data_IF_434286656379
#
_entry.id   IF_434286656379
#
_cell.length_a   1.000
_cell.length_b   1.000
_cell.length_c   1.000
_cell.angle_alpha   90.00
_cell.angle_beta   90.00
_cell.angle_gamma   90.00
#
_symmetry.space_group_name_H-M   'P 1'
#
loop_
_entity.id
_entity.type
_entity.pdbx_description
1 polymer ?
#
# COMPACT_ATOMS: atom_id res chain seq x y z
N UNK A 1 -30.61 1.74 -14.37
CA UNK A 1 -29.98 1.12 -13.51
C UNK A 1 -29.89 1.96 -12.30
N UNK A 2 -30.49 1.58 -11.10
CA UNK A 2 -30.13 2.44 -9.52
C UNK A 2 -28.74 1.41 -9.36
N UNK A 3 -27.89 2.56 -8.91
CA UNK A 3 -27.08 2.48 -8.45
C UNK A 3 -26.86 2.42 -7.13
N UNK A 4 -26.85 1.06 -6.71
CA UNK A 4 -27.15 0.78 -4.91
C UNK A 4 -25.85 1.41 -4.68
N UNK A 5 -25.34 2.53 -3.75
CA UNK A 5 -23.89 2.84 -2.97
C UNK A 5 -24.20 2.41 -1.87
N UNK A 6 -23.14 2.14 -1.26
CA UNK A 6 -23.06 2.02 0.53
C UNK A 6 -22.44 2.93 0.75
N UNK A 7 -23.02 3.95 1.50
CA UNK A 7 -21.70 5.01 2.39
C UNK A 7 -20.48 4.44 2.89
N UNK A 8 -19.62 5.68 3.21
CA UNK A 8 -18.86 5.21 4.15
C UNK A 8 -19.22 5.03 5.32
N UNK A 9 -20.15 5.62 6.10
CA UNK A 9 -20.44 5.33 7.58
C UNK A 9 -21.19 4.41 7.62
N UNK A 10 -21.65 3.95 6.73
CA UNK A 10 -22.50 2.08 6.74
C UNK A 10 -21.72 1.48 6.56
N UNK A 11 -20.81 1.42 5.71
CA UNK A 11 -19.59 0.37 5.46
C UNK A 11 -18.70 0.05 7.15
N UNK A 12 -18.20 1.44 7.62
CA UNK A 12 -17.38 1.29 8.68
C UNK A 12 -18.39 0.90 9.97
N UNK A 13 -19.81 1.21 10.07
CA UNK A 13 -20.66 1.04 10.62
C UNK A 13 -20.52 -0.97 10.81
N UNK A 14 -21.02 -1.30 9.67
CA UNK A 14 -21.20 -2.54 9.22
C UNK A 14 -19.68 -3.32 9.73
N UNK A 15 -18.80 -3.00 8.69
CA UNK A 15 -17.45 -3.96 9.82
C UNK A 15 -16.96 -3.61 11.15
N UNK A 16 -17.23 -2.32 12.22
CA UNK A 16 -17.25 -2.26 13.24
C UNK A 16 -18.18 -3.18 14.05
N UNK A 17 -18.97 -3.93 13.73
CA UNK A 17 -19.94 -4.13 13.91
C UNK A 17 -19.80 -5.99 13.67
N UNK A 18 -19.37 -6.37 12.86
CA UNK A 18 -18.97 -7.64 12.20
C UNK A 18 -17.56 -8.07 12.96
N UNK A 19 -16.65 -7.57 13.55
CA UNK A 19 -15.44 -7.83 13.55
C UNK A 19 -14.64 -6.82 15.52
N UNK A 20 -15.58 -5.98 14.97
CA UNK A 20 -15.06 -5.03 16.54
C UNK A 20 -13.75 -4.11 16.62
N UNK A 21 -12.94 -4.34 17.80
CA UNK A 21 -12.04 -3.83 17.40
C UNK A 21 -10.88 -4.76 16.63
N UNK A 22 -10.99 -6.09 16.29
CA UNK A 22 -10.25 -6.43 15.70
C UNK A 22 -10.17 -6.64 14.76
N UNK A 23 -9.14 -5.56 13.43
CA UNK A 23 -9.39 -5.75 11.86
C UNK A 23 -8.59 -6.76 11.39
N UNK A 24 -9.02 -7.93 11.09
CA UNK A 24 -9.02 -8.70 10.63
C UNK A 24 -8.67 -8.55 8.89
N UNK A 25 -8.78 -7.71 8.35
CA UNK A 25 -9.00 -7.57 6.91
C UNK A 25 -8.47 -6.18 6.61
N UNK A 26 -8.12 -5.75 5.10
CA UNK A 26 -7.56 -4.91 4.66
C UNK A 26 -8.70 -3.99 4.11
N UNK A 27 -8.75 -2.14 4.17
CA UNK A 27 -9.24 -1.76 3.01
C UNK A 27 -8.71 -1.05 2.30
N UNK A 28 -8.75 -2.12 0.78
CA UNK A 28 -8.29 -1.53 -0.44
C UNK A 28 -8.92 -0.97 -1.50
N UNK A 29 -8.15 0.45 -2.12
CA UNK A 29 -8.23 1.08 -2.64
C UNK A 29 -7.80 0.82 -3.92
N UNK A 30 -8.54 2.15 -5.32
CA UNK A 30 -7.86 1.48 -6.41
C UNK A 30 -7.06 3.17 -6.65
N UNK A 31 -5.66 3.19 -6.74
CA UNK A 31 -5.22 4.87 -6.87
C UNK A 31 -5.41 5.06 -8.08
N UNK A 32 -5.68 4.06 -9.24
CA UNK A 32 -5.92 5.08 -10.80
C UNK A 32 -6.70 4.22 -11.51
N UNK A 33 -7.10 4.88 -12.84
CA UNK A 33 -8.31 4.48 -13.37
C UNK A 33 -9.74 4.65 -13.11
N UNK A 34 -10.75 3.64 -13.91
CA UNK A 34 -12.63 3.76 -13.05
C UNK A 34 -12.30 3.46 -11.75
N UNK A 35 -13.20 4.44 -11.58
CA UNK A 35 -13.15 4.07 -9.54
C UNK A 35 -12.09 4.45 -8.75
N UNK A 36 -11.22 5.17 -9.34
CA UNK A 36 -10.20 5.60 -8.37
C UNK A 36 -10.24 6.80 -7.26
N UNK A 37 -10.00 6.52 -6.44
CA UNK A 37 -9.72 8.04 -5.35
C UNK A 37 -8.92 9.11 -5.92
N UNK A 38 -8.30 9.15 -6.72
CA UNK A 38 -7.37 10.03 -7.04
C UNK A 38 -8.21 11.30 -7.75
N UNK A 39 -8.71 12.38 -7.37
CA UNK A 39 -9.69 13.22 -7.81
C UNK A 39 -8.77 13.85 -9.18
N UNK A 40 -9.89 14.05 -10.24
CA UNK A 40 -9.45 14.76 -11.31
C UNK A 40 -8.99 16.09 -11.03
N UNK A 41 -7.79 16.61 -11.90
CA UNK A 41 -6.82 17.99 -11.35
C UNK A 41 -8.21 19.42 -11.25
N UNK A 42 -9.30 19.13 -11.66
CA UNK A 42 -10.18 20.26 -11.91
C UNK A 42 -11.49 20.38 -10.83
N UNK A 43 -11.39 19.57 -9.88
CA UNK A 43 -12.88 19.94 -9.18
C UNK A 43 -12.50 19.18 -7.60
N UNK A 44 -12.42 20.21 -6.76
CA UNK A 44 -12.29 20.65 -5.63
C UNK A 44 -12.88 19.64 -4.62
N UNK A 45 -14.62 19.78 -4.42
CA UNK A 45 -15.20 18.92 -3.84
C UNK A 45 -14.51 17.21 -3.81
N UNK A 46 -14.47 16.67 -5.27
CA UNK A 46 -13.38 15.64 -5.49
C UNK A 46 -12.05 15.32 -4.74
N UNK A 47 -11.36 16.53 -4.56
CA UNK A 47 -9.64 16.51 -3.63
C UNK A 47 -10.39 16.10 -2.07
N UNK A 48 -11.17 16.50 -1.56
CA UNK A 48 -11.83 16.15 -0.52
C UNK A 48 -12.31 14.77 -0.08
N UNK A 49 -13.40 14.17 -0.68
CA UNK A 49 -13.73 12.99 -0.96
C UNK A 49 -12.29 12.04 -1.63
N UNK A 50 -11.30 12.34 -2.11
CA UNK A 50 -10.68 11.81 -2.16
C UNK A 50 -9.76 11.22 -0.96
N UNK A 51 -9.86 12.75 -0.28
CA UNK A 51 -8.63 12.32 1.18
C UNK A 51 -9.42 11.65 1.85
N UNK A 52 -11.11 11.85 2.18
CA UNK A 52 -11.96 11.27 3.41
C UNK A 52 -11.51 9.51 2.58
N UNK A 53 -11.26 8.98 1.54
CA UNK A 53 -11.14 7.89 0.93
C UNK A 53 -9.98 7.08 1.50
N UNK A 54 -8.80 7.74 0.99
CA UNK A 54 -7.85 8.10 1.42
C UNK A 54 -7.41 7.42 2.74
N UNK A 55 -7.94 8.36 3.73
CA UNK A 55 -7.65 8.15 5.09
C UNK A 55 -8.36 6.68 5.33
N UNK A 56 -9.92 6.49 4.91
CA UNK A 56 -10.45 5.22 5.16
C UNK A 56 -9.65 3.83 4.65
N UNK A 57 -9.00 3.75 3.41
CA UNK A 57 -8.00 2.90 2.81
C UNK A 57 -6.85 2.60 3.49
N UNK A 58 -6.31 1.24 4.02
CA UNK A 58 -4.89 0.91 4.73
C UNK A 58 -4.27 0.43 3.51
N UNK A 59 -4.50 0.01 2.53
CA UNK A 59 -3.58 0.04 0.98
C UNK A 59 -4.58 0.46 0.07
N UNK A 60 -3.29 0.55 -1.44
CA UNK A 60 -4.11 0.77 -2.55
C UNK A 60 -3.31 -0.20 -3.25
N UNK A 61 -4.47 -0.69 -4.64
CA UNK A 61 -3.77 -1.06 -5.88
C UNK A 61 -3.55 -0.06 -6.83
N UNK A 62 -2.11 -0.31 -7.51
CA UNK A 62 -1.79 0.32 -8.15
C UNK A 62 0.07 -0.04 -8.82
N UNK A 63 0.42 1.26 -9.11
CA UNK A 63 1.79 1.26 -9.60
C UNK A 63 2.95 1.76 -8.81
N UNK A 64 4.45 1.98 -9.53
CA UNK A 64 5.15 2.68 -9.03
C UNK A 64 5.05 4.17 -8.60
N UNK A 65 4.58 4.91 -9.69
CA UNK A 65 4.31 6.51 -9.58
C UNK A 65 2.88 6.42 -8.41
N UNK A 66 1.79 5.23 -8.59
CA UNK A 66 1.17 5.63 -6.88
C UNK A 66 1.65 5.13 -5.91
N UNK A 67 2.52 4.60 -6.22
CA UNK A 67 3.51 4.40 -4.48
C UNK A 67 4.04 5.25 -4.05
N UNK A 68 4.87 6.23 -5.16
CA UNK A 68 5.78 7.42 -4.40
C UNK A 68 4.65 9.12 -4.27
N UNK A 69 3.13 8.61 -4.48
CA UNK A 69 2.31 9.46 -4.41
C UNK A 69 1.67 9.25 -2.95
N UNK A 70 1.61 7.69 -2.65
CA UNK A 70 0.86 7.39 -1.44
C UNK A 70 1.90 6.87 -0.26
N UNK A 71 3.10 7.55 -0.63
CA UNK A 71 4.24 7.97 1.00
C UNK A 71 4.34 9.27 0.92
N UNK A 72 3.88 9.84 0.44
CA UNK A 72 4.08 11.35 0.45
C UNK A 72 3.30 12.00 1.55
N UNK A 73 3.40 12.46 2.90
CA UNK A 73 2.53 13.20 3.95
C UNK A 73 1.77 14.26 3.41
N UNK A 74 2.28 15.35 2.56
CA UNK A 74 1.99 16.30 2.19
C UNK A 74 1.00 16.11 0.84
N UNK A 75 0.38 14.92 0.86
CA UNK A 75 -0.26 14.91 -0.30
C UNK A 75 -2.13 15.01 -0.17
N UNK A 76 -2.32 15.48 0.98
CA UNK A 76 -4.22 16.14 1.15
C UNK A 76 -4.16 17.31 0.86
N UNK A 77 -5.53 17.63 0.51
CA UNK A 77 -5.53 19.15 0.26
C UNK A 77 -5.13 20.18 0.82
N UNK A 78 -5.52 19.94 2.60
CA UNK A 78 -5.48 20.22 3.19
C UNK A 78 -4.06 20.15 4.05
N UNK A 79 -3.19 21.53 4.10
CA UNK A 79 -1.84 21.24 4.31
C UNK A 79 -1.73 21.06 5.75
N UNK A 80 -2.49 20.81 6.93
CA UNK A 80 -2.52 21.55 8.24
C UNK A 80 -2.26 19.90 8.48
N UNK A 81 -2.72 18.81 7.91
CA UNK A 81 -3.09 17.40 7.59
C UNK A 81 -2.39 17.08 7.26
N UNK A 82 -1.61 15.96 7.78
CA UNK A 82 -0.34 15.05 7.41
C UNK A 82 -1.28 13.88 6.89
N UNK A 83 -0.94 13.57 6.02
CA UNK A 83 -1.47 12.07 5.71
C UNK A 83 -0.59 10.53 6.10
N UNK A 84 -0.99 9.78 6.11
CA UNK A 84 -0.51 8.45 6.42
C UNK A 84 0.83 8.13 5.25
N UNK A 85 1.40 7.73 5.29
CA UNK A 85 1.80 6.97 4.37
C UNK A 85 1.52 5.43 4.15
N UNK A 86 0.92 5.47 2.81
CA UNK A 86 0.05 3.89 2.80
C UNK A 86 1.41 3.08 1.79
N UNK A 87 1.11 1.96 1.89
CA UNK A 87 1.59 0.86 1.23
C UNK A 87 0.45 0.73 -0.52
N UNK A 88 1.23 0.55 -1.42
CA UNK A 88 0.97 0.43 -2.88
C UNK A 88 1.21 -0.92 -3.63
N UNK A 89 0.21 -1.42 -3.39
CA UNK A 89 0.70 -3.71 -3.90
C UNK A 89 -0.06 -3.28 -5.53
N UNK A 90 1.26 -3.89 -6.45
CA UNK A 90 0.48 -4.37 -7.83
C UNK A 90 -0.83 -4.88 -8.10
N UNK A 91 -1.11 -4.61 -9.11
CA UNK A 91 -2.56 -5.54 -9.84
C UNK A 91 -2.21 -5.96 -11.14
N UNK A 92 -2.68 -7.17 -11.49
CA UNK A 92 -2.97 -7.47 -12.79
C UNK A 92 -3.69 -7.15 -13.12
N UNK A 93 -4.99 -6.06 -12.61
CA UNK A 93 -5.96 -6.07 -13.82
C UNK A 93 -5.98 -6.96 -15.26
N UNK A 94 -6.65 -8.06 -14.20
CA UNK A 94 -6.97 -9.87 -15.21
C UNK A 94 -8.56 -9.36 -15.23
N UNK A 95 -8.71 -9.50 -16.72
CA UNK A 95 -10.16 -9.80 -17.20
C UNK A 95 -10.67 -10.91 -17.56
N UNK A 96 -9.53 -11.65 -18.31
CA UNK A 96 -9.58 -12.69 -18.53
C UNK A 96 -8.94 -13.49 -18.18
N UNK A 97 -9.02 -15.23 -18.27
CA UNK A 97 -8.03 -16.18 -18.14
C UNK A 97 -6.52 -16.21 -18.64
N UNK A 98 -6.36 -15.64 -19.98
CA UNK A 98 -5.69 -15.13 -21.02
C UNK A 98 -4.64 -13.98 -20.32
N UNK A 99 -5.86 -12.72 -20.17
CA UNK A 99 -4.62 -12.45 -18.66
C UNK A 99 -3.73 -12.34 -17.71
N UNK A 100 -4.97 -13.44 -16.92
CA UNK A 100 -4.07 -14.51 -15.60
C UNK A 100 -2.86 -14.88 -16.32
N UNK A 101 -2.90 -15.35 -17.72
CA UNK A 101 -1.72 -16.37 -17.28
C UNK A 101 -0.54 -15.62 -18.18
N UNK A 102 -0.86 -14.29 -18.63
CA UNK A 102 0.22 -13.35 -18.97
C UNK A 102 0.77 -12.37 -18.23
N UNK A 103 -0.49 -11.86 -17.33
CA UNK A 103 0.12 -10.79 -16.12
C UNK A 103 -0.02 -11.27 -15.01
N UNK A 104 -0.74 -11.70 -14.31
CA UNK A 104 -0.53 -12.44 -12.66
C UNK A 104 0.82 -13.06 -12.59
N UNK A 105 1.75 -12.45 -11.80
CA UNK A 105 2.77 -13.10 -11.29
C UNK A 105 4.29 -12.69 -12.11
N UNK A 106 3.78 -11.81 -13.11
CA UNK A 106 4.68 -11.51 -14.43
C UNK A 106 4.72 -10.43 -14.71
N UNK A 107 5.85 -9.71 -15.10
CA UNK A 107 6.16 -8.34 -15.74
C UNK A 107 5.50 -8.66 -16.89
N UNK A 108 4.48 -7.52 -17.59
CA UNK A 108 4.19 -7.49 -18.38
C UNK A 108 4.07 -6.38 -19.58
N UNK A 109 4.40 -6.11 -20.28
CA UNK A 109 4.37 -4.62 -21.43
C UNK A 109 3.31 -4.49 -21.64
N UNK A 110 2.58 -2.89 -21.17
CA UNK A 110 1.09 -2.17 -21.39
C UNK A 110 1.80 -0.79 -22.07
N UNK A 111 0.63 -0.09 -22.71
CA UNK A 111 0.76 1.22 -23.34
C UNK A 111 0.47 2.21 -22.64
N UNK A 112 0.96 3.17 -22.41
CA UNK A 112 0.11 4.49 -21.16
C UNK A 112 -0.11 5.00 -22.16
N UNK A 113 -0.89 6.46 -21.70
CA UNK A 113 -2.11 7.10 -21.89
C UNK A 113 -1.50 8.10 -23.33
N UNK A 114 0.11 7.85 -23.54
CA UNK A 114 0.69 8.73 -24.77
C UNK A 114 1.04 7.11 -26.14
N UNK A 115 0.62 6.08 -25.62
CA UNK A 115 0.85 4.75 -26.35
C UNK A 115 2.25 4.43 -26.64
N UNK A 116 3.18 4.95 -25.68
CA UNK A 116 4.52 4.37 -25.38
C UNK A 116 4.40 3.07 -24.51
N UNK A 117 5.19 2.36 -24.84
CA UNK A 117 5.61 0.79 -24.44
C UNK A 117 6.05 0.93 -22.52
N UNK A 118 5.56 0.62 -21.83
CA UNK A 118 5.74 0.34 -20.22
C UNK A 118 5.50 -0.50 -19.49
N UNK A 119 7.10 -1.15 -19.09
CA UNK A 119 6.67 -2.42 -18.22
C UNK A 119 6.09 -1.93 -16.33
N UNK A 120 5.05 -3.42 -16.06
CA UNK A 120 4.10 -3.26 -15.15
C UNK A 120 4.72 -4.48 -14.37
N UNK A 121 4.75 -4.93 -13.13
CA UNK A 121 4.88 -6.26 -12.79
C UNK A 121 3.12 -6.08 -11.90
N UNK A 122 2.87 -7.33 -12.48
CA UNK A 122 1.78 -8.19 -12.30
C UNK A 122 1.81 -8.93 -10.52
N UNK A 123 2.69 -8.24 -9.94
CA UNK A 123 3.42 -8.76 -8.11
C UNK A 123 4.13 -7.47 -7.66
N UNK A 124 3.83 -7.62 -6.08
CA UNK A 124 4.69 -7.01 -5.37
C UNK A 124 5.77 -7.50 -4.63
N UNK A 125 6.73 -6.96 -4.29
CA UNK A 125 7.69 -7.67 -3.28
C UNK A 125 7.58 -7.00 -1.99
N UNK A 126 7.45 -8.45 -0.74
CA UNK A 126 6.98 -7.72 0.68
C UNK A 126 8.01 -8.49 1.25
N UNK A 127 8.48 -7.46 2.33
CA UNK A 127 9.41 -7.74 3.29
C UNK A 127 8.38 -7.74 4.84
N UNK A 128 8.05 -9.54 5.07
CA UNK A 128 7.35 -9.53 6.15
C UNK A 128 7.20 -11.32 6.00
N UNK A 129 6.70 -11.56 7.65
CA UNK A 129 6.46 -13.16 7.44
C UNK A 129 5.23 -13.41 6.44
N UNK A 130 5.20 -14.83 6.01
CA UNK A 130 3.99 -15.25 5.17
C UNK A 130 2.67 -15.50 6.08
N UNK A 131 2.43 -14.58 7.23
CA UNK A 131 1.14 -14.72 7.63
C UNK A 131 0.08 -13.16 7.89
N UNK A 132 -1.01 -13.17 7.90
CA UNK A 132 -1.55 -12.04 7.93
C UNK A 132 -1.27 -10.89 8.70
N UNK A 133 -0.20 -11.49 10.10
CA UNK A 133 0.15 -10.30 10.77
C UNK A 133 1.54 -9.75 10.73
N UNK A 134 2.39 -11.01 9.63
CA UNK A 134 3.01 -10.19 9.16
C UNK A 134 3.45 -9.48 7.50
N UNK A 135 1.89 -9.40 6.80
CA UNK A 135 1.25 -9.00 5.86
C UNK A 135 1.00 -7.19 6.79
N UNK A 136 0.56 -7.00 7.95
CA UNK A 136 0.11 -6.34 8.53
C UNK A 136 1.01 -4.86 8.53
N UNK A 137 2.31 -5.78 8.62
CA UNK A 137 3.48 -4.59 9.35
C UNK A 137 4.01 -4.10 8.36
N UNK A 138 3.49 -4.17 6.59
CA UNK A 138 3.69 -3.19 5.58
C UNK A 138 2.52 -1.88 5.57
N UNK A 139 1.71 -1.62 6.74
CA UNK A 139 1.02 -0.58 7.12
C UNK A 139 2.16 0.27 8.18
N UNK A 140 3.33 -0.22 8.58
CA UNK A 140 3.83 1.00 9.70
C UNK A 140 4.92 1.39 8.83
N UNK A 141 5.54 0.81 7.86
CA UNK A 141 6.87 0.63 7.03
C UNK A 141 6.40 0.59 5.87
N UNK A 142 5.77 1.25 5.32
CA UNK A 142 5.28 0.79 3.63
C UNK A 142 6.35 1.37 2.90
N UNK A 143 7.26 2.28 3.14
CA UNK A 143 8.54 2.24 2.17
C UNK A 143 9.08 1.41 1.68
N UNK A 144 10.00 0.81 3.19
CA UNK A 144 10.88 -0.30 3.56
C UNK A 144 10.29 -1.58 3.37
N UNK A 145 9.19 -2.08 3.14
CA UNK A 145 8.49 -2.83 3.16
C UNK A 145 7.50 -3.50 1.64
N UNK A 146 7.43 -2.62 0.69
CA UNK A 146 6.88 -3.26 -0.73
C UNK A 146 7.52 -2.45 -1.47
N UNK A 147 7.70 -3.13 -2.41
CA UNK A 147 8.34 -2.70 -3.62
C UNK A 147 8.17 -3.15 -5.11
N UNK A 148 7.74 -2.09 -5.90
CA UNK A 148 6.85 -2.95 -7.33
C UNK A 148 8.09 -2.65 -7.90
N UNK A 149 8.95 -3.67 -8.05
CA UNK A 149 9.92 -3.35 -8.97
C UNK A 149 9.90 -5.30 -9.96
N UNK A 150 10.22 -4.41 -11.17
CA UNK A 150 10.56 -5.81 -12.23
C UNK A 150 11.35 -7.03 -11.33
N UNK A 151 12.49 -6.86 -10.74
CA UNK A 151 13.43 -7.76 -9.66
C UNK A 151 13.13 -7.67 -8.13
N UNK A 152 14.08 -8.46 -7.43
CA UNK A 152 13.91 -8.41 -6.15
C UNK A 152 15.04 -7.32 -5.67
N UNK A 153 14.36 -6.62 -4.77
CA UNK A 153 15.14 -5.77 -4.64
C UNK A 153 15.99 -5.98 -3.47
N UNK A 154 17.43 -5.43 -4.06
CA UNK A 154 18.78 -5.93 -3.62
C UNK A 154 18.52 -5.83 -2.01
N UNK A 155 19.25 -6.70 -0.95
CA UNK A 155 19.46 -6.85 0.65
C UNK A 155 20.22 -5.36 0.77
N UNK A 156 20.05 -4.42 1.47
CA UNK A 156 20.84 -3.76 2.18
C UNK A 156 21.10 -4.63 2.87
N UNK A 157 22.81 -4.39 2.27
CA UNK A 157 24.04 -4.62 3.13
C UNK A 157 24.61 -3.76 3.77
N UNK A 158 24.15 -2.88 4.27
CA UNK A 158 24.76 -1.47 5.25
C UNK A 158 23.72 -1.98 6.66
N UNK A 159 23.51 -2.97 7.02
CA UNK A 159 23.08 -3.04 8.29
C UNK A 159 24.16 -3.19 9.46
N UNK A 160 23.75 -1.93 10.50
CA UNK A 160 25.09 -2.45 11.45
C UNK A 160 24.46 -3.71 12.24
N UNK A 161 25.15 -4.85 12.51
CA UNK A 161 25.23 -5.73 13.00
C UNK A 161 25.37 -5.50 14.56
N UNK A 162 24.60 -5.69 15.60
CA UNK A 162 25.14 -5.58 16.67
C UNK A 162 25.47 -6.44 17.37
N UNK A 163 27.07 -6.98 17.18
CA UNK A 163 27.47 -8.26 17.10
C UNK A 163 27.50 -8.14 18.42
N UNK A 164 27.76 -7.77 20.02
CA UNK A 164 27.56 -8.25 21.21
C UNK A 164 27.07 -6.43 21.94
N UNK A 165 26.23 -6.76 23.35
CA UNK A 165 26.15 -5.78 24.13
C UNK A 165 26.97 -5.98 25.47
N UNK A 166 27.51 -5.25 25.86
CA UNK A 166 27.99 -5.29 26.88
C UNK A 166 27.45 -4.44 28.02
N UNK A 167 26.35 -5.25 29.16
CA UNK A 167 25.92 -4.20 30.13
C UNK A 167 27.23 -4.56 31.27
N UNK A 168 27.40 -2.83 31.51
CA UNK A 168 28.34 -2.94 32.96
C UNK A 168 27.48 -2.21 33.57
N UNK A 169 26.30 -2.89 34.55
CA UNK A 169 25.48 -2.45 35.69
C UNK A 169 25.84 -3.28 37.01
N UNK A 170 25.90 -2.75 38.04
CA UNK A 170 26.47 -3.17 39.81
C UNK A 170 25.57 -4.39 39.72
N UNK A 171 23.84 -4.93 39.41
CA UNK A 171 23.55 -6.00 39.60
C UNK A 171 23.51 -6.95 38.47
N UNK A 172 24.23 -6.55 37.48
CA UNK A 172 24.24 -7.44 35.97
C UNK A 172 25.78 -6.98 36.26
N UNK A 173 26.95 -7.27 36.38
CA UNK A 173 27.94 -7.52 36.12
C UNK A 173 28.62 -8.41 35.26
N UNK A 174 28.95 -8.80 34.01
CA UNK A 174 29.57 -9.31 33.08
C UNK A 174 28.73 -10.45 32.01
N UNK A 175 27.28 -9.63 31.98
CA UNK A 175 26.92 -10.29 30.66
C UNK A 175 26.63 -9.54 29.04
N UNK A 176 27.66 -10.78 28.81
CA UNK A 176 27.29 -10.87 26.91
C UNK A 176 26.11 -11.54 26.66
N UNK A 177 25.39 -10.49 26.03
CA UNK A 177 24.17 -10.94 25.08
C UNK A 177 24.47 -10.97 23.68
#
# INVERSE_FOLDING_TARGET
>A
YDRVGVTKEELEKTLNNSFGNEKPFFVAGVASGMGSNRPNRNANVKKELADLFDDFCDLFFGNKGNREYYLKEDRYENKEVKAKAKPVVATSDCHTFDDCENKLGKNFSTKDPNNKDIERSGFSWIKGEPTFVGLKQILYEPSERVFLEPTQPEKKTDYQIIESIKVDHKDFPNHEI
#
